data_IF_607214544830
#
_entry.id   IF_607214544830
#
_cell.length_a   1.000
_cell.length_b   1.000
_cell.length_c   1.000
_cell.angle_alpha   90.00
_cell.angle_beta   90.00
_cell.angle_gamma   90.00
#
_symmetry.space_group_name_H-M   'P 1'
#
loop_
_entity.id
_entity.type
_entity.pdbx_description
1 polymer ?
#
# COMPACT_ATOMS: atom_id res chain seq x y z
N UNK A 1 14.25 -6.18 19.16
CA UNK A 1 12.66 -5.97 18.76
C UNK A 1 13.24 -4.94 17.92
N UNK A 2 13.12 -4.60 16.68
CA UNK A 2 13.10 -3.51 15.70
C UNK A 2 11.29 -2.87 15.82
N UNK A 3 11.20 -1.82 16.01
CA UNK A 3 9.93 -1.39 16.28
C UNK A 3 9.89 -0.66 14.85
N UNK A 4 8.60 -0.79 14.22
CA UNK A 4 8.32 0.18 13.05
C UNK A 4 7.91 1.61 13.84
N UNK A 5 8.27 2.46 12.37
CA UNK A 5 7.89 3.99 12.58
C UNK A 5 6.74 3.60 12.59
N UNK A 6 5.65 4.91 13.05
CA UNK A 6 4.59 4.88 13.06
C UNK A 6 3.55 4.72 12.36
N UNK A 7 4.29 5.26 11.27
CA UNK A 7 3.60 5.13 9.47
C UNK A 7 3.64 3.72 8.97
N UNK A 8 4.57 2.76 9.24
CA UNK A 8 5.19 1.73 8.61
C UNK A 8 4.23 0.89 9.68
N UNK A 9 3.87 1.21 11.04
CA UNK A 9 3.11 0.15 11.95
C UNK A 9 1.38 0.78 11.36
N UNK A 10 0.90 1.75 10.99
CA UNK A 10 -0.16 1.65 10.73
C UNK A 10 -0.07 0.96 9.30
N UNK A 11 0.58 0.83 8.70
CA UNK A 11 0.28 0.20 7.09
C UNK A 11 0.62 -1.50 7.58
N UNK A 12 0.87 -1.66 8.69
CA UNK A 12 0.99 -3.24 8.67
C UNK A 12 -0.19 -3.82 9.38
N UNK A 13 -1.04 -3.24 9.92
CA UNK A 13 -2.27 -3.08 10.48
C UNK A 13 -3.43 -3.28 9.23
N UNK A 14 -3.09 -2.68 8.32
CA UNK A 14 -4.06 -3.06 6.63
C UNK A 14 -4.15 -4.16 6.18
N UNK A 15 -2.78 -4.94 7.01
CA UNK A 15 -2.24 -6.38 6.27
C UNK A 15 -3.30 -7.68 6.93
N UNK A 16 -3.94 -8.06 6.47
CA UNK A 16 -4.75 -9.39 7.11
C UNK A 16 -3.56 -10.45 7.34
N UNK A 17 -3.74 -11.18 8.74
CA UNK A 17 -3.19 -12.34 8.85
C UNK A 17 -3.51 -13.56 7.89
N UNK A 18 -2.24 -13.75 6.91
CA UNK A 18 -2.62 -14.86 6.24
C UNK A 18 -2.38 -14.25 4.85
N UNK A 19 -2.73 -13.19 4.73
CA UNK A 19 -2.43 -12.46 3.45
C UNK A 19 -0.92 -12.52 3.33
N UNK A 20 -0.73 -12.64 1.55
CA UNK A 20 0.61 -12.29 0.63
C UNK A 20 0.49 -11.17 0.57
N UNK A 21 2.06 -10.61 0.46
CA UNK A 21 2.11 -9.01 0.21
C UNK A 21 3.28 -8.80 -0.79
N UNK A 22 3.07 -7.50 -1.30
CA UNK A 22 4.34 -6.51 -2.05
C UNK A 22 4.46 -5.83 -1.76
N UNK A 23 6.09 -5.05 -0.82
CA UNK A 23 6.25 -3.93 -1.11
C UNK A 23 7.12 -3.09 -2.28
N UNK A 24 6.04 -2.24 -3.04
CA UNK A 24 6.83 -1.22 -4.27
C UNK A 24 7.80 -0.21 -3.96
N UNK A 25 8.86 -0.33 -3.52
CA UNK A 25 10.02 0.74 -3.60
C UNK A 25 10.02 0.33 -1.86
N UNK A 26 11.31 -0.93 -1.84
CA UNK A 26 10.48 -1.21 -0.64
C UNK A 26 12.02 -0.52 0.57
N UNK A 27 13.19 0.05 -0.13
CA UNK A 27 14.38 0.48 0.43
C UNK A 27 14.75 -0.62 1.17
N UNK A 28 14.87 -0.10 2.80
CA UNK A 28 15.53 -1.18 3.67
C UNK A 28 14.84 -2.60 4.39
N UNK A 29 13.02 -2.50 3.43
CA UNK A 29 12.35 -3.55 3.36
C UNK A 29 11.82 -3.71 5.31
N UNK A 30 11.88 -3.00 6.10
CA UNK A 30 11.72 -3.16 7.28
C UNK A 30 10.08 -3.38 7.67
N UNK A 31 9.20 -3.15 7.08
CA UNK A 31 8.05 -3.39 6.36
C UNK A 31 7.30 -5.03 6.20
N UNK A 32 7.85 -5.58 4.57
CA UNK A 32 7.68 -6.81 4.73
C UNK A 32 8.94 -7.85 5.99
N UNK A 33 9.67 -7.75 6.20
CA UNK A 33 10.79 -8.12 7.53
C UNK A 33 9.73 -8.46 8.81
N UNK A 34 9.00 -7.33 9.10
CA UNK A 34 8.21 -7.33 10.48
C UNK A 34 7.10 -7.92 10.41
N UNK A 35 6.22 -7.98 8.94
CA UNK A 35 4.99 -9.05 8.67
C UNK A 35 5.74 -10.60 8.59
N UNK A 36 6.81 -10.97 7.99
CA UNK A 36 6.93 -12.25 8.23
C UNK A 36 7.83 -12.78 9.59
N UNK A 37 8.51 -11.81 10.33
CA UNK A 37 8.93 -11.85 11.46
C UNK A 37 7.34 -12.64 12.29
N UNK A 38 6.51 -11.79 12.38
CA UNK A 38 5.10 -11.56 12.94
C UNK A 38 4.12 -12.96 12.70
N UNK A 39 4.59 -13.67 11.66
CA UNK A 39 4.12 -14.53 10.83
C UNK A 39 2.43 -14.12 10.00
N UNK A 40 2.34 -12.67 10.13
CA UNK A 40 1.08 -11.86 9.55
C UNK A 40 0.93 -12.37 8.25
N UNK A 41 2.39 -12.05 7.65
CA UNK A 41 2.19 -12.30 6.10
C UNK A 41 3.31 -13.43 5.68
N UNK A 42 2.48 -14.71 5.00
CA UNK A 42 2.97 -16.63 4.72
C UNK A 42 4.80 -15.61 3.59
N UNK A 43 4.52 -14.82 3.21
CA UNK A 43 5.37 -14.62 1.62
C UNK A 43 5.31 -13.06 1.48
N UNK A 44 6.32 -12.75 1.33
CA UNK A 44 6.66 -11.07 0.78
C UNK A 44 7.47 -10.47 -0.52
N UNK A 45 7.24 -10.22 -1.20
CA UNK A 45 8.02 -9.62 -2.50
C UNK A 45 8.38 -8.08 -2.39
N UNK A 46 9.25 -8.01 -2.06
CA UNK A 46 9.74 -6.48 -1.98
C UNK A 46 10.97 -6.67 -3.61
N UNK A 47 10.28 -5.12 -3.83
CA UNK A 47 10.76 -4.41 -5.02
C UNK A 47 10.92 -3.26 -4.75
N UNK A 48 12.11 -3.12 -5.39
CA UNK A 48 13.03 -1.46 -5.88
C UNK A 48 13.71 -1.54 -7.18
N UNK A 49 13.89 -0.03 -7.93
CA UNK A 49 14.40 0.03 -8.96
C UNK A 49 15.67 0.14 -8.94
N UNK A 50 16.31 0.17 -7.32
CA UNK A 50 17.86 0.16 -6.99
C UNK A 50 18.40 -1.51 -6.18
N UNK A 51 18.67 -2.09 -7.48
CA UNK A 51 19.60 -3.03 -6.29
C UNK A 51 20.48 -3.11 -5.71
N UNK A 52 20.99 -1.60 -5.55
CA UNK A 52 21.29 -1.39 -3.99
C UNK A 52 20.91 -1.12 -3.11
N UNK A 53 19.35 -0.62 -2.58
CA UNK A 53 18.02 -0.30 -2.01
C UNK A 53 17.55 -1.81 -1.51
N UNK A 54 17.50 -2.97 -2.59
CA UNK A 54 17.53 -4.05 -2.00
C UNK A 54 18.27 -5.25 -1.54
N UNK A 55 19.71 -4.80 -1.93
CA UNK A 55 21.03 -5.18 -0.82
C UNK A 55 20.67 -4.73 0.66
N UNK A 56 20.37 -3.63 0.87
CA UNK A 56 20.12 -2.98 2.09
C UNK A 56 19.18 -4.25 2.68
N UNK A 57 17.92 -4.32 1.98
CA UNK A 57 17.13 -4.93 2.19
C UNK A 57 16.98 -6.70 2.74
N UNK A 58 18.00 -6.96 2.29
CA UNK A 58 18.94 -8.36 2.16
C UNK A 58 19.44 -8.66 3.49
N UNK A 59 20.38 -7.92 3.35
CA UNK A 59 20.75 -7.58 4.64
C UNK A 59 20.28 -7.55 6.01
N UNK A 60 18.92 -6.33 6.22
CA UNK A 60 18.31 -6.09 7.40
C UNK A 60 17.62 -7.68 7.59
N UNK A 61 17.14 -8.30 6.42
CA UNK A 61 16.69 -9.87 6.68
C UNK A 61 17.29 -10.50 7.35
N UNK A 62 18.53 -11.20 6.88
CA UNK A 62 19.40 -11.49 7.56
C UNK A 62 20.17 -11.00 9.25
N UNK A 63 19.72 -9.87 8.98
CA UNK A 63 20.28 -9.43 10.42
C UNK A 63 19.25 -9.58 11.32
N UNK A 64 17.91 -9.21 11.35
CA UNK A 64 16.34 -9.09 12.12
C UNK A 64 15.80 -10.21 12.34
N UNK A 65 15.92 -11.42 10.80
CA UNK A 65 14.89 -12.37 11.26
C UNK A 65 16.32 -13.70 11.88
N UNK A 66 15.52 -14.41 12.53
CA UNK A 66 16.37 -15.35 13.40
C UNK A 66 16.49 -16.68 12.69
N UNK A 67 15.50 -17.31 11.90
CA UNK A 67 15.27 -17.89 10.81
C UNK A 67 15.36 -17.71 9.74
N UNK A 68 16.58 -19.06 9.07
CA UNK A 68 16.49 -18.83 7.60
C UNK A 68 15.36 -19.03 6.90
N UNK A 69 14.24 -19.92 7.44
CA UNK A 69 13.21 -20.19 6.14
C UNK A 69 12.11 -18.94 6.61
N UNK A 70 12.11 -17.52 7.35
CA UNK A 70 11.89 -16.57 7.39
C UNK A 70 12.21 -15.87 6.06
N UNK A 71 13.63 -15.65 5.95
CA UNK A 71 14.27 -15.26 4.79
C UNK A 71 14.01 -15.72 3.61
N UNK A 72 13.58 -16.75 3.41
CA UNK A 72 12.79 -17.63 2.20
C UNK A 72 11.96 -17.10 1.92
N UNK A 73 11.00 -16.67 2.90
CA UNK A 73 9.65 -15.74 2.94
C UNK A 73 9.64 -14.90 1.69
N UNK A 74 10.91 -13.80 1.61
CA UNK A 74 11.09 -12.88 1.12
C UNK A 74 11.42 -12.96 -0.30
N UNK A 75 11.29 -12.54 -1.05
CA UNK A 75 11.25 -12.73 -2.77
C UNK A 75 11.59 -11.19 -3.11
N UNK A 76 13.09 -11.11 -3.32
CA UNK A 76 13.59 -9.84 -3.58
C UNK A 76 13.54 -9.52 -5.15
N UNK A 77 13.43 -8.49 -5.53
CA UNK A 77 13.19 -8.28 -7.19
C UNK A 77 13.71 -6.90 -7.82
N UNK A 78 14.44 -6.90 -8.44
CA UNK A 78 14.95 -5.87 -8.97
C UNK A 78 14.17 -4.94 -10.44
N UNK A 79 13.44 -4.10 -10.33
CA UNK A 79 12.56 -3.39 -11.10
C UNK A 79 11.70 -2.50 -10.99
N UNK A 80 10.84 -2.53 -12.09
CA UNK A 80 9.95 -1.12 -12.27
C UNK A 80 8.75 -1.18 -11.34
N UNK A 81 8.08 -0.81 -10.62
CA UNK A 81 7.02 -0.70 -10.21
C UNK A 81 6.39 -2.35 -9.75
N UNK A 82 4.69 -2.19 -10.18
CA UNK A 82 4.28 -3.68 -10.79
C UNK A 82 4.61 -4.06 -11.97
N UNK A 83 5.65 -4.41 -12.31
CA UNK A 83 6.27 -4.99 -13.10
C UNK A 83 7.05 -6.07 -13.11
N UNK A 84 6.98 -6.26 -11.85
CA UNK A 84 7.77 -7.40 -11.37
C UNK A 84 7.20 -8.08 -10.69
N UNK A 85 5.78 -7.78 -10.71
CA UNK A 85 4.65 -9.19 -10.38
C UNK A 85 4.19 -9.77 -11.44
N UNK A 86 3.72 -10.88 -11.22
CA UNK A 86 2.57 -11.87 -12.14
C UNK A 86 1.48 -11.24 -11.69
N UNK A 87 0.26 -11.34 -12.47
CA UNK A 87 -1.20 -10.94 -11.99
C UNK A 87 -1.49 -11.85 -11.16
N UNK A 88 -2.12 -11.18 -10.01
CA UNK A 88 -2.96 -12.01 -8.92
C UNK A 88 -1.69 -12.73 -8.06
N UNK A 89 -0.68 -12.73 -8.15
CA UNK A 89 0.44 -13.35 -7.35
C UNK A 89 0.64 -12.76 -5.98
N UNK A 90 0.15 -11.66 -5.21
CA UNK A 90 -0.33 -11.62 -3.90
C UNK A 90 -1.50 -11.09 -3.66
N UNK A 91 -2.00 -10.75 -2.35
CA UNK A 91 -3.15 -10.09 -2.16
C UNK A 91 -3.28 -9.08 -1.94
N UNK A 92 -2.43 -8.61 -1.42
CA UNK A 92 -2.14 -6.92 -1.02
C UNK A 92 -0.64 -6.36 -1.44
N UNK A 93 -0.87 -5.12 -2.21
CA UNK A 93 0.29 -4.49 -2.65
C UNK A 93 0.16 -3.21 -1.50
N UNK A 94 1.16 -3.02 -1.30
CA UNK A 94 2.00 -1.81 -0.24
C UNK A 94 2.54 -0.44 -1.24
N UNK A 95 2.36 0.38 -1.60
CA UNK A 95 3.05 1.77 -2.08
C UNK A 95 3.63 2.59 -1.50
N UNK A 96 4.76 3.12 -0.89
CA UNK A 96 4.72 3.83 0.06
C UNK A 96 6.02 4.95 0.05
N UNK A 97 6.08 6.22 0.81
CA UNK A 97 6.77 7.32 0.49
C UNK A 97 7.21 7.71 -1.14
N UNK A 98 6.23 7.95 -1.83
CA UNK A 98 6.66 7.86 -3.54
C UNK A 98 5.26 9.14 -3.44
N UNK A 99 5.35 10.03 -4.65
CA UNK A 99 4.10 10.70 -5.38
C UNK A 99 3.01 9.96 -5.68
N UNK A 100 1.86 10.75 -5.35
CA UNK A 100 0.57 10.72 -6.24
C UNK A 100 0.48 10.21 -7.63
N UNK A 101 1.01 11.08 -8.05
CA UNK A 101 1.10 11.08 -9.13
C UNK A 101 2.02 10.07 -10.33
N UNK A 102 3.62 9.96 -9.59
CA UNK A 102 3.65 8.57 -9.59
C UNK A 102 3.10 6.97 -9.57
N UNK A 103 2.62 7.02 -7.95
CA UNK A 103 1.62 6.28 -8.24
C UNK A 103 0.71 6.05 -9.28
N UNK A 104 -0.02 6.66 -9.55
CA UNK A 104 -1.20 6.81 -10.84
C UNK A 104 -0.63 6.45 -12.02
N UNK A 105 0.92 7.09 -12.06
CA UNK A 105 1.46 6.63 -13.16
C UNK A 105 1.78 4.60 -13.62
N UNK A 106 2.20 4.76 -12.19
CA UNK A 106 2.13 3.16 -12.41
C UNK A 106 1.22 2.50 -12.01
N UNK A 107 -0.08 2.62 -11.18
CA UNK A 107 -1.22 2.10 -11.55
C UNK A 107 -2.06 1.94 -12.84
N UNK A 108 -2.03 2.88 -13.45
CA UNK A 108 -2.62 3.05 -14.58
C UNK A 108 -2.07 2.70 -15.47
N UNK A 109 -0.53 2.08 -15.72
CA UNK A 109 0.19 1.75 -16.94
C UNK A 109 -0.30 0.06 -17.19
N UNK A 110 -0.92 -0.42 -16.74
CA UNK A 110 -1.69 -2.10 -16.78
C UNK A 110 -2.84 -1.65 -16.11
N UNK A 111 -4.02 -1.30 -16.23
CA UNK A 111 -4.92 -1.28 -15.03
C UNK A 111 -5.59 -3.18 -15.26
N UNK A 112 -5.54 -3.87 -16.06
CA UNK A 112 -5.85 -5.39 -16.05
C UNK A 112 -4.99 -6.08 -14.64
N UNK A 113 -3.39 -5.66 -15.32
CA UNK A 113 -2.60 -6.49 -14.59
C UNK A 113 -3.04 -5.76 -12.46
N UNK A 114 -2.99 -4.49 -12.75
CA UNK A 114 -3.54 -3.57 -11.69
C UNK A 114 -4.28 -4.15 -10.76
N UNK A 115 -5.51 -4.52 -11.26
CA UNK A 115 -6.63 -5.13 -11.08
C UNK A 115 -6.89 -6.66 -10.57
N UNK A 116 -5.78 -6.97 -11.17
CA UNK A 116 -5.43 -8.61 -10.94
C UNK A 116 -5.24 -8.46 -9.09
N UNK A 117 -4.89 -7.48 -8.46
CA UNK A 117 -4.55 -7.18 -7.04
C UNK A 117 -5.41 -7.16 -6.46
N UNK A 118 -5.79 -7.57 -4.91
CA UNK A 118 -7.16 -7.39 -4.47
C UNK A 118 -7.12 -6.05 -3.15
N UNK A 119 -6.15 -5.88 -3.11
CA UNK A 119 -5.87 -4.72 -1.77
C UNK A 119 -4.92 -3.82 -2.47
N UNK A 120 -4.61 -2.63 -2.30
CA UNK A 120 -3.75 -1.60 -1.99
C UNK A 120 -3.83 -0.75 -0.85
N UNK A 121 -2.38 -0.44 -0.28
CA UNK A 121 -2.16 0.06 0.63
C UNK A 121 -1.06 1.30 0.39
N UNK A 122 -1.64 2.19 -0.01
CA UNK A 122 -1.05 3.67 -0.65
C UNK A 122 -0.81 4.65 0.43
N UNK A 123 0.40 5.37 0.86
CA UNK A 123 1.00 6.05 1.49
C UNK A 123 1.85 7.43 0.13
N UNK A 124 0.84 7.87 -0.28
CA UNK A 124 1.48 9.51 -0.93
C UNK A 124 1.97 10.30 0.19
N UNK A 125 2.89 10.73 -0.82
CA UNK A 125 4.20 11.70 -0.25
C UNK A 125 3.17 13.30 -0.57
N UNK A 126 2.66 13.43 -1.38
CA UNK A 126 2.12 14.48 -1.82
C UNK A 126 1.39 14.51 -3.55
N UNK A 127 0.02 14.78 -3.66
CA UNK A 127 -0.62 14.84 -4.51
C UNK A 127 -1.76 13.68 -4.27
N UNK A 128 -2.33 13.48 -2.84
CA UNK A 128 -3.18 12.84 -2.18
C UNK A 128 -4.68 12.89 -2.72
N UNK A 129 -4.86 13.91 -3.78
CA UNK A 129 -6.32 14.32 -3.88
C UNK A 129 -6.30 13.65 -5.44
N UNK A 130 -4.87 13.68 -6.19
CA UNK A 130 -5.09 13.31 -7.38
C UNK A 130 -5.17 11.51 -7.18
N UNK A 131 -4.73 11.33 -6.56
CA UNK A 131 -4.45 9.52 -6.32
C UNK A 131 -5.96 8.84 -5.77
N UNK A 132 -6.65 9.82 -5.03
CA UNK A 132 -8.22 9.52 -4.88
C UNK A 132 -9.12 9.42 -5.75
N UNK A 133 -8.89 10.38 -6.36
CA UNK A 133 -9.78 10.61 -7.39
C UNK A 133 -9.18 9.64 -8.74
N UNK A 134 -8.09 9.69 -8.97
CA UNK A 134 -7.93 8.18 -10.27
C UNK A 134 -8.61 7.21 -8.97
N UNK A 135 -8.29 6.60 -8.44
CA UNK A 135 -8.95 5.38 -7.34
C UNK A 135 -10.40 5.38 -7.72
N UNK A 136 -11.10 6.46 -7.54
CA UNK A 136 -12.31 6.81 -7.62
C UNK A 136 -13.19 6.09 -8.79
N UNK A 137 -12.85 7.00 -10.14
CA UNK A 137 -12.82 7.34 -11.57
C UNK A 137 -12.34 6.06 -12.19
N UNK A 138 -11.40 5.03 -11.63
CA UNK A 138 -10.98 3.59 -11.81
C UNK A 138 -11.68 2.84 -11.39
N UNK A 139 -12.71 2.83 -10.39
CA UNK A 139 -13.64 1.80 -10.41
C UNK A 139 -13.42 1.07 -8.69
N UNK A 140 -11.93 1.70 -8.26
CA UNK A 140 -11.60 0.80 -6.83
C UNK A 140 -12.50 1.49 -5.43
N UNK A 141 -12.35 0.64 -4.80
CA UNK A 141 -13.21 1.00 -3.51
C UNK A 141 -12.61 1.63 -2.33
N UNK A 142 -12.12 2.66 -2.00
CA UNK A 142 -11.20 3.46 -1.20
C UNK A 142 -11.71 2.98 0.27
N UNK A 143 -11.03 1.99 1.48
CA UNK A 143 -12.22 1.40 2.48
C UNK A 143 -11.67 2.09 3.63
N UNK A 144 -10.63 2.53 3.55
CA UNK A 144 -10.26 3.07 5.11
C UNK A 144 -8.99 4.08 4.58
N UNK A 145 -8.84 5.20 5.50
CA UNK A 145 -8.07 6.27 5.38
C UNK A 145 -7.33 6.52 7.05
N UNK A 146 -6.34 6.74 6.75
CA UNK A 146 -5.94 6.71 8.17
C UNK A 146 -4.68 7.94 7.68
N UNK A 147 -4.24 9.25 8.89
CA UNK A 147 -3.33 10.20 9.03
C UNK A 147 -2.68 9.11 10.03
N UNK A 148 -1.23 9.79 10.22
CA UNK A 148 -0.49 10.02 11.29
C UNK A 148 0.66 10.98 11.18
N UNK A 149 1.04 11.21 12.55
CA UNK A 149 1.82 12.58 12.67
C UNK A 149 3.32 11.63 13.18
N UNK A 150 4.00 11.77 12.20
CA UNK A 150 5.60 10.91 12.26
C UNK A 150 6.48 12.44 11.70
N UNK A 151 7.60 12.91 12.20
CA UNK A 151 8.52 13.62 12.48
C UNK A 151 8.35 14.96 11.95
N UNK A 152 7.00 16.04 12.35
CA UNK A 152 6.66 17.02 11.58
C UNK A 152 5.62 17.08 10.35
N UNK A 153 5.70 15.88 9.90
CA UNK A 153 4.82 15.47 8.67
C UNK A 153 3.05 14.48 8.86
N UNK A 154 2.49 14.70 8.30
CA UNK A 154 1.15 14.09 8.53
C UNK A 154 0.98 13.04 7.12
N UNK A 155 1.85 11.87 7.31
CA UNK A 155 1.06 11.39 5.99
C UNK A 155 -0.30 10.67 6.12
N UNK A 156 -0.91 10.44 4.78
CA UNK A 156 -2.01 9.69 4.69
C UNK A 156 -2.01 8.40 4.01
N UNK A 157 -2.51 7.87 4.74
CA UNK A 157 -2.70 6.21 4.06
C UNK A 157 -3.84 5.87 3.51
N UNK A 158 -3.65 5.77 2.46
CA UNK A 158 -4.99 4.69 1.95
C UNK A 158 -5.22 3.56 1.73
N UNK A 159 -6.52 2.91 2.11
CA UNK A 159 -6.26 1.21 1.50
C UNK A 159 -7.49 1.62 0.61
N UNK A 160 -7.33 0.49 -0.52
CA UNK A 160 -8.44 0.56 -1.29
C UNK A 160 -7.96 -1.43 -2.04
N UNK A 161 -9.35 -1.53 -2.59
CA UNK A 161 -9.96 -2.42 -2.99
C UNK A 161 -10.07 -2.21 -4.60
N UNK A 162 -9.50 -3.24 -5.35
CA UNK A 162 -9.98 -3.41 -6.73
C UNK A 162 -11.19 -3.72 -7.49
N UNK A 163 -11.84 -3.38 -8.01
CA UNK A 163 -13.19 -3.13 -8.72
C UNK A 163 -13.31 -4.96 -8.57
N UNK A 164 -12.89 -6.08 -8.89
CA UNK A 164 -13.10 -7.24 -8.97
C UNK A 164 -13.45 -7.51 -7.47
N UNK A 165 -12.91 -7.11 -6.33
CA UNK A 165 -12.75 -7.52 -5.29
C UNK A 165 -13.93 -6.82 -4.34
N UNK A 166 -14.91 -5.31 -5.01
CA UNK A 166 -15.42 -4.72 -4.38
C UNK A 166 -16.99 -4.96 -4.12
N UNK A 167 -17.17 -6.70 -5.04
CA UNK A 167 -18.35 -6.70 -4.81
C UNK A 167 -18.85 -7.48 -3.66
N UNK A 168 -17.94 -8.28 -2.78
CA UNK A 168 -17.59 -8.30 -1.53
C UNK A 168 -17.75 -7.28 -0.38
N UNK A 169 -16.88 -6.14 -0.46
CA UNK A 169 -17.58 -5.14 0.03
C UNK A 169 -18.49 -4.05 0.37
N UNK A 170 -19.24 -4.31 -0.80
CA UNK A 170 -20.31 -3.41 -1.07
C UNK A 170 -21.65 -2.97 0.16
N UNK A 171 -21.36 -4.06 1.03
CA UNK A 171 -21.76 -3.84 2.44
C UNK A 171 -20.94 -2.62 3.56
N UNK A 172 -19.87 -2.15 3.26
CA UNK A 172 -19.44 -1.13 4.13
C UNK A 172 -19.80 -0.08 3.89
N UNK A 173 -20.16 0.62 4.73
CA UNK A 173 -20.53 2.38 4.97
C UNK A 173 -19.66 3.61 3.45
N UNK A 174 -18.65 3.21 3.38
CA UNK A 174 -18.03 3.93 2.56
C UNK A 174 -18.22 4.12 1.00
N UNK A 175 -19.47 3.99 0.31
CA UNK A 175 -20.08 3.58 -1.32
C UNK A 175 -21.07 4.85 -1.11
N UNK A 176 -21.63 5.17 -0.02
CA UNK A 176 -22.84 5.74 -0.01
C UNK A 176 -22.06 7.43 0.01
N UNK A 177 -20.93 7.72 1.16
CA UNK A 177 -20.31 8.70 1.30
C UNK A 177 -19.65 9.47 -0.01
N UNK A 178 -19.10 8.37 -0.86
CA UNK A 178 -17.99 8.90 -2.30
C UNK A 178 -18.33 9.38 -3.04
N UNK A 179 -20.13 8.71 -3.69
CA UNK A 179 -20.75 9.87 -4.89
C UNK A 179 -21.13 11.14 -4.78
N UNK A 180 -20.88 11.69 -3.04
CA UNK A 180 -20.83 13.38 -3.25
C UNK A 180 -19.61 13.58 -3.35
N UNK A 181 -18.37 12.87 -3.70
CA UNK A 181 -16.89 13.65 -4.21
C UNK A 181 -16.41 13.37 -5.10
N UNK A 182 -18.04 13.48 -6.14
CA UNK A 182 -17.51 12.61 -7.60
C UNK A 182 -17.63 14.07 -8.39
N UNK A 183 -16.57 14.51 -8.58
CA UNK A 183 -16.06 16.15 -9.41
C UNK A 183 -14.77 16.89 -9.32
N UNK A 184 -13.98 17.64 -9.81
CA UNK A 184 -12.86 18.46 -9.45
C UNK A 184 -13.15 19.32 -8.24
N UNK A 185 -13.71 18.68 -6.92
CA UNK A 185 -14.09 19.30 -5.93
C UNK A 185 -12.75 19.33 -5.17
N UNK A 186 -12.80 19.91 -4.40
CA UNK A 186 -11.56 21.06 -3.03
C UNK A 186 -11.76 19.32 -2.88
N UNK A 187 -12.67 18.83 -2.39
CA UNK A 187 -12.97 17.80 -1.22
C UNK A 187 -11.73 16.41 -1.44
N UNK A 188 -11.21 16.29 -2.70
CA UNK A 188 -10.30 15.58 -2.77
C UNK A 188 -9.01 15.42 -2.38
N UNK A 189 -9.07 16.94 -1.42
CA UNK A 189 -7.38 17.28 -1.16
C UNK A 189 -7.42 16.47 -0.09
N UNK A 190 -8.25 16.42 1.00
CA UNK A 190 -8.22 15.85 2.40
C UNK A 190 -9.33 14.60 2.96
N UNK A 191 -8.71 13.57 3.20
CA UNK A 191 -9.89 12.30 3.43
C UNK A 191 -11.27 12.72 4.14
N UNK A 192 -11.98 12.00 3.13
CA UNK A 192 -13.33 12.30 3.48
C UNK A 192 -14.18 12.33 5.09
N UNK A 193 -13.13 12.06 5.36
CA UNK A 193 -13.63 11.71 7.52
C UNK A 193 -13.11 12.91 7.39
N UNK A 194 -12.20 13.82 7.01
CA UNK A 194 -11.97 15.04 7.69
C UNK A 194 -12.84 16.11 6.89
N UNK A 195 -13.92 15.91 5.96
CA UNK A 195 -14.40 16.99 6.05
C UNK A 195 -16.01 17.06 6.50
N UNK A 196 -16.39 15.65 7.08
CA UNK A 196 -17.80 15.49 7.65
C UNK A 196 -17.17 15.78 9.52
N UNK A 197 -16.37 16.21 9.66
CA UNK A 197 -16.54 16.26 11.57
C UNK A 197 -16.81 17.75 11.07
N UNK A 198 -18.37 18.05 11.52
CA UNK A 198 -18.65 19.00 11.98
C UNK A 198 -17.65 19.44 13.37
N UNK A 199 -17.14 21.02 13.70
CA UNK A 199 -16.57 21.27 14.26
C UNK A 199 -17.03 22.12 16.09
#
# INVERSE_FOLDING_TARGET
MNRLSDRLQVIAERINEGETMADIGTDHGFLPIYLVEKGISPKAVMSDVSEKSLEKGRKNAYMMLSDITMVESLDFRCGDGLKVLKSGEVDTVVIAGMGGKLMVEMLDNDIEHTCSFKKFILQPRIGQGHLRKWLTDSGFMIINEAVVIEGGHIPEIITALSPHCSGEAMNLRYADELDEYRGDNVMWKIPPWMASAEG
#
